data_IF_650393488286
#
_entry.id   IF_650393488286
#
_cell.length_a   1.000
_cell.length_b   1.000
_cell.length_c   1.000
_cell.angle_alpha   90.00
_cell.angle_beta   90.00
_cell.angle_gamma   90.00
#
_symmetry.space_group_name_H-M   'P 1'
#
loop_
_entity.id
_entity.type
_entity.pdbx_description
1 polymer ?
#
# COMPACT_ATOMS: atom_id res chain seq x y z
N UNK A 1 13.94 -0.26 -0.74
CA UNK A 1 13.23 0.90 -2.04
C UNK A 1 12.58 1.91 -1.16
N UNK A 2 12.63 3.37 -1.41
CA UNK A 2 12.08 4.40 -0.52
C UNK A 2 10.31 4.41 -1.21
N UNK A 3 9.73 4.13 -0.44
CA UNK A 3 8.23 4.52 -0.69
C UNK A 3 7.67 6.14 -0.10
N UNK A 4 6.98 6.46 -0.56
CA UNK A 4 5.72 7.81 -0.29
C UNK A 4 4.51 6.61 -0.20
N UNK A 5 3.69 6.71 0.88
CA UNK A 5 2.19 6.35 1.10
C UNK A 5 1.40 7.49 1.56
N UNK A 6 0.37 7.69 0.68
CA UNK A 6 -0.84 8.68 0.38
C UNK A 6 -1.89 7.26 0.97
N UNK A 7 -2.87 7.17 2.16
CA UNK A 7 -3.69 6.49 2.72
C UNK A 7 -4.63 7.60 2.42
N UNK A 8 -5.87 6.30 1.76
CA UNK A 8 -7.06 7.07 1.04
C UNK A 8 -8.09 7.20 2.11
N UNK A 9 -9.61 6.78 1.91
CA UNK A 9 -10.53 6.24 3.03
C UNK A 9 -10.28 4.86 2.99
N UNK A 10 -10.20 3.73 1.41
CA UNK A 10 -10.10 2.45 1.74
C UNK A 10 -8.99 2.28 0.87
N UNK A 11 -7.78 2.48 0.43
CA UNK A 11 -6.92 2.54 0.39
C UNK A 11 -5.34 3.43 0.37
N UNK A 12 -4.22 2.77 0.13
CA UNK A 12 -2.95 3.10 0.08
C UNK A 12 -2.45 3.17 -1.36
N UNK A 13 -2.26 4.67 -1.81
CA UNK A 13 -1.52 5.04 -2.90
C UNK A 13 -0.39 5.20 -2.60
N UNK A 14 0.61 4.58 -3.18
CA UNK A 14 2.20 4.18 -2.87
C UNK A 14 2.68 4.58 -4.10
N UNK A 15 3.52 5.40 -4.03
CA UNK A 15 5.10 6.25 -5.24
C UNK A 15 5.63 5.47 -4.86
N UNK A 16 6.81 4.73 -5.89
CA UNK A 16 7.32 4.14 -5.78
C UNK A 16 9.11 5.26 -6.17
N UNK A 17 9.74 4.95 -5.56
CA UNK A 17 11.13 6.06 -5.18
C UNK A 17 10.87 7.22 -5.67
N UNK A 18 10.17 8.07 -5.01
CA UNK A 18 9.75 9.42 -6.04
C UNK A 18 10.48 10.36 -6.16
N UNK A 19 10.25 10.83 -7.06
CA UNK A 19 11.72 11.53 -7.51
C UNK A 19 10.84 13.34 -7.25
N UNK A 20 10.05 13.49 -7.21
CA UNK A 20 9.17 14.69 -6.58
C UNK A 20 8.55 14.24 -5.32
N UNK A 21 8.54 15.48 -4.56
CA UNK A 21 7.97 15.34 -3.07
C UNK A 21 6.64 15.24 -2.91
N UNK A 22 6.22 14.05 -2.96
CA UNK A 22 4.94 14.06 -2.96
C UNK A 22 4.12 14.83 -1.45
N UNK A 23 2.77 14.70 -2.21
CA UNK A 23 1.95 15.99 -1.10
C UNK A 23 0.83 15.19 -1.63
N UNK A 24 -0.40 15.61 -0.10
CA UNK A 24 -1.42 14.81 -0.55
C UNK A 24 -2.67 15.58 -1.26
N UNK A 25 -2.40 17.01 -1.56
CA UNK A 25 -3.21 17.76 -2.60
C UNK A 25 -3.71 16.95 -3.36
N UNK A 26 -4.88 17.21 -3.40
CA UNK A 26 -6.37 16.68 -4.60
C UNK A 26 -6.99 15.43 -3.78
N UNK A 27 -6.15 14.85 -2.82
CA UNK A 27 -6.95 13.67 -2.30
C UNK A 27 -7.99 14.09 -0.91
N UNK A 28 -8.74 12.76 -0.94
CA UNK A 28 -9.76 13.09 0.36
C UNK A 28 -9.65 13.42 1.65
N UNK A 29 -9.86 13.91 2.26
CA UNK A 29 -9.63 14.17 3.57
C UNK A 29 -9.55 13.40 5.01
N UNK A 30 -10.77 12.14 4.39
CA UNK A 30 -10.99 11.02 5.58
C UNK A 30 -10.66 10.03 5.00
N UNK A 31 -9.61 10.11 6.09
CA UNK A 31 -8.64 8.91 6.26
C UNK A 31 -9.01 8.27 7.72
N UNK A 32 -9.16 6.33 7.27
CA UNK A 32 -9.27 5.91 8.03
C UNK A 32 -7.81 5.47 9.59
N UNK A 33 -8.58 6.04 10.97
CA UNK A 33 -7.18 6.42 11.64
C UNK A 33 -6.12 5.28 11.52
N UNK A 34 -6.65 4.09 11.59
CA UNK A 34 -5.61 2.63 11.14
C UNK A 34 -4.59 2.82 10.20
N UNK A 35 -4.81 3.81 9.67
CA UNK A 35 -3.92 3.71 8.37
C UNK A 35 -2.10 4.27 8.54
N UNK A 36 -2.98 5.30 9.57
CA UNK A 36 -1.26 5.48 10.19
C UNK A 36 -0.78 5.07 11.60
N UNK A 37 -1.30 4.13 11.80
CA UNK A 37 -1.03 2.99 12.76
C UNK A 37 0.59 2.98 12.67
N UNK A 38 1.11 2.75 11.84
CA UNK A 38 2.57 1.79 12.12
C UNK A 38 3.55 3.63 11.89
N UNK A 39 2.86 4.33 11.50
CA UNK A 39 3.60 6.00 11.62
C UNK A 39 2.59 7.01 12.27
N UNK A 40 2.59 7.08 13.38
CA UNK A 40 1.34 8.22 13.95
C UNK A 40 1.98 10.02 13.71
N UNK A 41 2.73 9.87 13.52
CA UNK A 41 4.03 11.00 13.33
C UNK A 41 3.46 11.47 11.80
N UNK A 42 3.56 10.63 10.64
CA UNK A 42 3.49 11.02 9.47
C UNK A 42 1.86 11.46 9.52
N UNK A 43 1.22 11.50 10.39
CA UNK A 43 -0.82 12.06 10.20
C UNK A 43 -0.48 13.33 9.82
N UNK A 44 0.46 14.04 10.83
CA UNK A 44 0.71 15.61 10.52
C UNK A 44 0.95 16.07 9.17
N UNK A 45 1.89 15.44 8.32
CA UNK A 45 2.09 15.07 7.26
C UNK A 45 1.39 15.03 5.79
N UNK A 46 0.45 14.42 6.57
CA UNK A 46 -0.45 13.73 5.44
C UNK A 46 0.38 12.64 4.50
N UNK A 47 1.61 12.24 4.64
CA UNK A 47 2.30 11.36 3.74
C UNK A 47 3.25 10.63 4.75
N UNK A 48 3.24 9.00 4.52
CA UNK A 48 4.20 8.36 5.37
C UNK A 48 5.21 8.36 3.88
N UNK A 49 7.06 8.29 4.53
CA UNK A 49 7.70 8.07 3.83
C UNK A 49 8.89 6.95 4.56
N UNK A 50 8.91 5.93 4.20
CA UNK A 50 9.23 4.55 4.63
C UNK A 50 10.48 4.05 3.34
N UNK A 51 10.91 3.23 4.20
CA UNK A 51 12.29 2.14 3.42
C UNK A 51 11.50 0.78 3.26
N UNK A 52 10.65 0.29 1.97
CA UNK A 52 10.56 -1.44 2.10
C UNK A 52 11.63 -1.90 1.55
N UNK A 53 11.45 -3.17 2.01
CA UNK A 53 12.62 -4.76 1.82
C UNK A 53 11.34 -5.27 0.42
N UNK A 54 12.60 -5.92 -0.47
CA UNK A 54 11.89 -6.21 -1.62
C UNK A 54 11.76 -5.14 -3.19
N UNK A 55 11.37 -5.72 -4.36
CA UNK A 55 11.70 -4.76 -5.21
C UNK A 55 10.40 -5.12 -6.48
N UNK A 56 9.62 -6.25 -5.76
CA UNK A 56 8.18 -6.47 -6.37
C UNK A 56 7.37 -6.39 -5.68
N UNK A 57 6.26 -6.24 -6.35
CA UNK A 57 4.63 -5.96 -5.66
C UNK A 57 4.04 -7.03 -4.09
N UNK A 58 4.83 -8.49 -4.52
CA UNK A 58 4.44 -9.25 -3.27
C UNK A 58 5.08 -8.54 -1.86
N UNK A 59 6.76 -8.38 -2.44
CA UNK A 59 7.90 -8.07 -1.52
C UNK A 59 7.50 -6.68 -0.68
N UNK A 60 7.10 -5.43 -1.36
CA UNK A 60 6.00 -4.35 -0.83
C UNK A 60 4.98 -4.97 0.30
N UNK A 61 3.97 -6.00 -0.58
CA UNK A 61 2.87 -6.18 0.12
C UNK A 61 3.12 -6.87 1.37
N UNK A 62 3.91 -7.66 1.55
CA UNK A 62 4.94 -8.44 2.93
C UNK A 62 5.31 -7.62 3.64
N UNK A 63 5.81 -6.63 3.48
CA UNK A 63 6.64 -5.69 4.18
C UNK A 63 5.68 -4.67 4.86
N UNK A 64 4.72 -4.51 4.49
CA UNK A 64 3.55 -3.96 4.60
C UNK A 64 2.87 -4.43 5.43
N UNK A 65 2.34 -5.65 5.11
CA UNK A 65 1.81 -6.14 6.66
C UNK A 65 2.34 -6.50 7.31
N UNK A 66 3.50 -6.57 7.34
CA UNK A 66 4.57 -7.10 8.56
C UNK A 66 4.93 -5.38 8.97
N UNK A 67 4.51 -4.20 8.63
CA UNK A 67 4.51 -3.29 9.87
C UNK A 67 3.02 -2.81 10.57
N UNK A 68 2.05 -2.93 9.24
CA UNK A 68 1.14 -3.02 10.06
C UNK A 68 0.65 -4.12 11.33
N UNK A 69 0.99 -5.48 11.53
CA UNK A 69 1.08 -5.92 12.36
C UNK A 69 1.55 -6.14 13.86
N UNK A 70 3.04 -5.53 13.77
CA UNK A 70 3.53 -4.54 14.56
C UNK A 70 2.92 -3.68 14.95
N UNK A 71 2.09 -2.66 14.67
CA UNK A 71 0.92 -1.61 14.70
C UNK A 71 -0.60 -2.44 15.36
N UNK A 72 -0.50 -4.03 15.62
CA UNK A 72 -1.59 -4.60 15.66
C UNK A 72 -3.34 -4.25 14.88
N UNK A 73 -2.41 -3.81 13.65
CA UNK A 73 -3.30 -3.84 12.46
C UNK A 73 -3.72 -5.18 11.70
N UNK A 74 -5.23 -5.68 11.52
CA UNK A 74 -4.74 -6.79 10.99
C UNK A 74 -4.70 -6.41 9.52
N UNK A 75 -3.61 -6.39 8.30
CA UNK A 75 -3.52 -6.11 7.47
C UNK A 75 -2.71 -7.82 6.61
N UNK A 76 -3.66 -7.89 6.04
CA UNK A 76 -3.33 -9.66 5.52
C UNK A 76 -3.22 -9.51 4.45
N UNK A 77 -2.97 -8.75 2.84
CA UNK A 77 -2.80 -8.55 1.50
C UNK A 77 -3.10 -9.75 0.53
N UNK A 78 -1.57 -11.02 1.17
CA UNK A 78 -1.20 -11.86 0.90
C UNK A 78 -2.15 -12.99 1.86
N UNK A 79 -2.57 -14.04 0.84
CA UNK A 79 -3.19 -15.37 1.54
C UNK A 79 -2.54 -16.33 1.53
N UNK A 80 -2.10 -16.45 2.59
CA UNK A 80 -1.20 -17.79 3.27
C UNK A 80 -1.08 -18.99 2.61
N UNK A 81 -2.17 -19.54 2.57
CA UNK A 81 -2.74 -20.59 1.56
C UNK A 81 -2.95 -20.70 0.49
N UNK A 82 -2.86 -20.04 -0.29
CA UNK A 82 -3.11 -19.68 -1.82
C UNK A 82 -1.92 -18.78 -2.76
N UNK A 83 -0.92 -18.35 -1.52
CA UNK A 83 0.34 -17.70 -1.55
C UNK A 83 -0.51 -16.78 -3.12
N UNK A 84 -1.05 -15.90 -3.05
CA UNK A 84 -1.68 -15.17 -3.79
C UNK A 84 -2.41 -13.96 -3.16
N UNK A 85 -2.95 -13.42 -3.70
CA UNK A 85 -3.36 -11.34 -3.21
C UNK A 85 -5.15 -12.18 -1.86
N UNK A 86 -5.19 -11.55 -0.95
CA UNK A 86 -6.59 -11.87 -0.60
C UNK A 86 -7.44 -11.57 -1.36
N UNK A 87 -8.84 -12.18 -1.08
CA UNK A 87 -10.37 -11.46 -1.52
C UNK A 87 -10.84 -10.05 -1.38
N UNK A 88 -10.02 -9.91 0.11
CA UNK A 88 -10.77 -8.41 0.79
C UNK A 88 -10.02 -7.23 -0.07
N UNK A 89 -9.00 -7.45 -0.49
CA UNK A 89 -7.79 -6.35 -2.00
C UNK A 89 -7.98 -6.76 -3.19
N UNK A 90 -7.82 -5.21 -3.77
CA UNK A 90 -7.39 -5.27 -5.31
C UNK A 90 -6.05 -4.59 -5.33
N UNK A 91 -5.08 -5.16 -6.06
CA UNK A 91 -3.87 -3.98 -6.44
C UNK A 91 -4.07 -3.97 -7.61
N UNK A 92 -3.62 -2.38 -7.98
CA UNK A 92 -3.15 -1.39 -9.17
C UNK A 92 -1.95 -1.35 -9.28
N UNK A 93 -0.93 -1.64 -10.26
CA UNK A 93 0.06 -1.12 -11.00
C UNK A 93 0.03 -0.02 -12.13
N UNK A 94 0.35 1.07 -11.74
CA UNK A 94 -0.33 2.72 -12.88
C UNK A 94 -1.33 1.69 -13.36
N UNK A 95 -2.04 1.69 -13.20
CA UNK A 95 -3.45 1.84 -13.06
C UNK A 95 -4.36 0.22 -13.47
N UNK A 96 -3.00 -0.59 -13.72
CA UNK A 96 -3.42 -1.99 -14.32
C UNK A 96 -3.41 -3.06 -13.20
N UNK A 97 -4.76 -3.84 -12.98
CA UNK A 97 -4.76 -4.54 -11.94
C UNK A 97 -3.68 -5.83 -12.33
N UNK A 98 -3.34 -6.53 -10.84
CA UNK A 98 -2.29 -6.91 -10.78
C UNK A 98 -2.77 -8.45 -11.66
N UNK A 99 -3.13 -8.96 -11.53
CA UNK A 99 -3.40 -10.20 -12.71
C UNK A 99 -3.69 -9.76 -13.88
N UNK A 100 -3.65 -8.53 -14.69
CA UNK A 100 -3.61 -8.10 -15.87
C UNK A 100 -2.11 -8.18 -15.99
N UNK A 101 -0.35 -8.26 -15.43
CA UNK A 101 0.70 -7.78 -14.95
C UNK A 101 0.90 -9.15 -16.03
N UNK A 102 2.29 -8.85 -16.00
CA UNK A 102 3.14 -10.75 -16.80
C UNK A 102 3.43 -11.27 -16.26
N UNK A 103 3.47 -10.49 -14.72
CA UNK A 103 4.41 -11.83 -13.44
C UNK A 103 3.69 -11.15 -12.13
N UNK A 104 2.47 -10.76 -12.83
CA UNK A 104 1.43 -10.93 -11.29
C UNK A 104 1.88 -9.64 -9.99
N UNK A 105 1.82 -10.61 -8.76
CA UNK A 105 2.31 -9.75 -8.02
C UNK A 105 3.77 -10.34 -7.79
N UNK A 106 4.78 -11.01 -8.54
CA UNK A 106 5.97 -11.26 -8.87
C UNK A 106 6.31 -10.06 -9.73
N UNK A 107 5.78 -9.31 -10.40
CA UNK A 107 6.13 -7.77 -11.18
C UNK A 107 7.08 -7.00 -10.32
N UNK A 108 7.58 -6.78 -11.03
CA UNK A 108 8.93 -5.56 -10.46
C UNK A 108 8.45 -4.40 -10.41
N UNK A 109 8.74 -3.48 -9.47
CA UNK A 109 8.37 -1.84 -9.08
C UNK A 109 9.84 -1.21 -9.86
N UNK A 110 9.40 0.07 -10.36
CA UNK A 110 10.30 0.90 -10.84
C UNK A 110 10.06 1.97 -10.42
N UNK A 111 11.02 3.22 -10.36
CA UNK A 111 11.22 4.84 -9.59
C UNK A 111 9.96 4.91 -10.62
N UNK A 112 9.22 5.74 -9.78
CA UNK A 112 7.78 6.59 -10.64
C UNK A 112 6.96 6.20 -10.27
N UNK A 113 6.63 4.48 -10.41
CA UNK A 113 5.43 3.28 -10.54
C UNK A 113 4.62 4.00 -9.11
N UNK A 114 3.30 3.84 -9.76
CA UNK A 114 2.40 4.00 -8.54
C UNK A 114 1.34 2.87 -8.13
N UNK A 115 1.07 2.26 -7.00
CA UNK A 115 0.82 1.01 -6.48
C UNK A 115 -0.36 1.53 -5.89
N UNK A 116 -1.18 0.86 -6.08
CA UNK A 116 -2.82 1.44 -5.20
C UNK A 116 -3.25 0.12 -4.66
N UNK A 117 -3.27 0.15 -3.74
CA UNK A 117 -3.91 -1.23 -2.59
C UNK A 117 -5.05 -0.52 -2.57
N UNK A 118 -6.30 -1.34 -2.43
CA UNK A 118 -7.77 -1.11 -2.28
C UNK A 118 -8.25 -2.00 -1.12
N UNK A 119 -9.18 -1.65 -0.32
CA UNK A 119 -9.17 -2.62 0.68
C UNK A 119 -10.92 -2.49 0.43
N UNK A 120 -11.06 -3.91 0.29
CA UNK A 120 -12.53 -4.03 -0.77
C UNK A 120 -13.54 -4.54 0.59
N UNK A 121 -13.07 -4.24 1.95
CA UNK A 121 -14.03 -4.72 2.95
C UNK A 121 -14.26 -3.43 3.42
N UNK A 122 -15.76 -3.68 4.00
CA UNK A 122 -16.76 -2.72 4.46
C UNK A 122 -16.30 -2.85 6.02
N UNK A 123 -15.54 -1.84 6.68
CA UNK A 123 -16.37 -1.71 8.31
C UNK A 123 -17.49 -2.47 8.96
N UNK A 124 -17.97 -3.28 9.21
CA UNK A 124 -18.72 -3.69 9.73
C UNK A 124 -18.81 -3.75 11.12
N UNK A 125 -19.40 -2.52 11.84
CA UNK A 125 -19.57 -2.43 13.15
C UNK A 125 -18.82 -2.58 14.56
#
# INVERSE_FOLDING_TARGET
>A
MKVAIIPGLTDLKIIISPVKKVTRKGQPHIVMPWMWAPWPEAQKKGVIEIRVKGNTLRGLLLDLAKQYKEAKVDFEPINPKMEDLDFDYDIFMNGQNYVGLPDGLDTAMEAGDEVLIKMNWRWDG
#
